data_IF_303864792808
#
_entry.id   IF_303864792808
#
_cell.length_a   1.000
_cell.length_b   1.000
_cell.length_c   1.000
_cell.angle_alpha   90.00
_cell.angle_beta   90.00
_cell.angle_gamma   90.00
#
_symmetry.space_group_name_H-M   'P 1'
#
loop_
_entity.id
_entity.type
_entity.pdbx_description
1 polymer ?
#
# COMPACT_ATOMS: atom_id res chain seq x y z
N UNK A 1 9.11 -18.88 5.60
CA UNK A 1 8.28 -17.86 6.41
C UNK A 1 6.78 -17.77 5.81
N UNK A 2 6.16 -18.43 7.11
CA UNK A 2 4.49 -18.27 6.52
C UNK A 2 3.85 -17.35 6.93
N UNK A 3 3.10 -16.18 6.01
CA UNK A 3 2.50 -14.75 6.47
C UNK A 3 1.33 -14.91 7.90
N UNK A 4 1.72 -14.40 8.67
CA UNK A 4 0.58 -14.52 9.74
C UNK A 4 -0.51 -13.40 9.40
N UNK A 5 -0.43 -12.91 8.47
CA UNK A 5 -1.43 -12.16 7.83
C UNK A 5 -3.21 -12.46 7.93
N UNK A 6 -3.07 -13.97 7.43
CA UNK A 6 -4.37 -14.59 7.79
C UNK A 6 -4.86 -15.30 9.57
N UNK A 7 -4.02 -14.85 10.35
CA UNK A 7 -4.50 -14.48 11.76
C UNK A 7 -6.07 -13.64 11.63
N UNK A 8 -5.60 -13.03 11.23
CA UNK A 8 -6.75 -11.81 11.24
C UNK A 8 -7.93 -11.73 10.13
N UNK A 9 -8.17 -13.16 9.77
CA UNK A 9 -9.52 -13.28 9.29
C UNK A 9 -10.67 -14.02 9.97
N UNK A 10 -11.59 -14.06 9.61
CA UNK A 10 -12.93 -14.58 10.54
C UNK A 10 -12.39 -16.03 11.08
N UNK A 11 -11.70 -17.19 10.31
CA UNK A 11 -10.78 -18.58 10.92
C UNK A 11 -9.91 -17.77 11.86
N UNK A 12 -8.93 -17.02 11.44
CA UNK A 12 -7.84 -16.83 12.45
C UNK A 12 -8.23 -16.18 13.99
N UNK A 13 -8.84 -15.53 13.41
CA UNK A 13 -10.12 -14.66 14.99
C UNK A 13 -11.00 -15.68 15.39
N UNK A 14 -11.63 -16.49 15.33
CA UNK A 14 -11.89 -17.89 16.03
C UNK A 14 -10.91 -18.78 16.40
N UNK A 15 -9.71 -19.00 15.57
CA UNK A 15 -8.78 -20.21 16.63
C UNK A 15 -8.06 -19.31 17.61
N UNK A 16 -7.86 -18.29 17.15
CA UNK A 16 -7.48 -17.36 18.59
C UNK A 16 -8.62 -17.11 19.62
N UNK A 17 -9.57 -17.15 19.46
CA UNK A 17 -10.69 -16.84 20.39
C UNK A 17 -10.69 -18.08 20.87
N UNK A 18 -10.81 -19.16 20.70
CA UNK A 18 -10.65 -20.63 21.40
C UNK A 18 -9.55 -21.15 21.79
N UNK A 19 -8.40 -20.49 21.46
CA UNK A 19 -7.28 -20.78 22.13
C UNK A 19 -6.79 -19.90 23.56
N UNK A 20 -7.46 -19.01 23.55
CA UNK A 20 -7.86 -17.90 24.67
C UNK A 20 -8.72 -18.59 25.45
N UNK A 21 -9.95 -18.98 25.09
CA UNK A 21 -10.72 -19.97 25.97
C UNK A 21 -9.85 -21.34 26.76
N UNK A 22 -9.01 -21.86 26.28
CA UNK A 22 -8.46 -23.13 26.67
C UNK A 22 -7.04 -22.42 26.96
N UNK A 23 -6.36 -21.41 27.36
CA UNK A 23 -5.56 -20.90 28.01
C UNK A 23 -6.36 -20.36 29.43
N UNK A 24 -7.46 -19.53 29.11
CA UNK A 24 -8.18 -19.18 30.73
C UNK A 24 -8.72 -20.20 31.78
N UNK A 25 -8.82 -21.89 31.01
CA UNK A 25 -9.67 -22.77 31.46
C UNK A 25 -8.19 -23.84 32.32
N UNK A 26 -7.06 -23.46 31.98
CA UNK A 26 -5.73 -23.93 31.78
C UNK A 26 -5.55 -25.10 31.48
N UNK A 27 -6.41 -25.73 30.17
CA UNK A 27 -6.51 -26.85 29.85
C UNK A 27 -4.66 -26.75 28.71
N UNK A 28 -4.35 -25.57 28.40
CA UNK A 28 -2.90 -25.30 27.61
C UNK A 28 -2.08 -24.24 28.00
N UNK A 29 -1.30 -24.12 27.54
CA UNK A 29 0.01 -23.14 28.05
C UNK A 29 0.10 -22.01 27.00
N UNK A 30 0.37 -20.40 27.26
CA UNK A 30 0.28 -20.07 26.12
C UNK A 30 1.31 -20.24 24.61
N UNK A 31 2.54 -20.94 25.44
CA UNK A 31 3.43 -21.27 24.76
C UNK A 31 3.06 -22.57 23.39
N UNK A 32 2.35 -22.94 24.34
CA UNK A 32 1.26 -24.06 22.86
C UNK A 32 0.69 -23.72 22.20
N UNK A 33 -0.44 -22.39 22.64
CA UNK A 33 -0.98 -22.02 21.66
C UNK A 33 -0.47 -21.29 20.79
N UNK A 34 0.95 -20.81 20.86
CA UNK A 34 2.04 -19.96 19.85
C UNK A 34 2.23 -21.03 19.04
N UNK A 35 2.89 -21.84 19.16
CA UNK A 35 2.78 -23.47 18.35
C UNK A 35 1.73 -23.47 17.36
N UNK A 36 0.42 -23.75 18.08
CA UNK A 36 -0.73 -23.68 16.81
C UNK A 36 -0.98 -22.98 16.34
N UNK A 37 -1.22 -21.48 16.20
CA UNK A 37 -0.91 -20.80 15.55
C UNK A 37 0.50 -20.53 14.48
N UNK A 38 1.46 -20.92 14.95
CA UNK A 38 2.81 -21.09 13.92
C UNK A 38 2.08 -22.25 12.91
N UNK A 39 1.45 -23.44 12.81
CA UNK A 39 1.12 -24.64 12.47
C UNK A 39 -0.17 -23.57 11.51
N UNK A 40 -0.74 -23.03 11.96
CA UNK A 40 -2.26 -22.39 11.12
C UNK A 40 -1.41 -21.68 10.35
N UNK A 41 -0.69 -20.81 10.43
CA UNK A 41 0.02 -20.22 9.42
C UNK A 41 0.45 -20.76 7.79
N UNK A 42 1.28 -22.17 8.47
CA UNK A 42 1.62 -22.78 7.45
C UNK A 42 0.58 -23.73 6.89
N UNK A 43 -0.29 -24.43 7.25
CA UNK A 43 -1.58 -24.81 6.72
C UNK A 43 -2.29 -24.36 5.98
N UNK A 44 -2.59 -22.80 6.69
CA UNK A 44 -3.29 -22.02 5.44
C UNK A 44 -2.60 -21.58 4.65
N UNK A 45 -1.39 -21.32 4.32
CA UNK A 45 -0.45 -20.93 2.97
C UNK A 45 -0.50 -21.75 2.25
N UNK A 46 -0.46 -23.15 3.04
CA UNK A 46 -0.38 -24.40 1.61
C UNK A 46 -1.76 -25.00 1.41
N UNK A 47 -2.73 -24.36 1.82
CA UNK A 47 -4.49 -24.61 1.45
C UNK A 47 -4.56 -23.90 0.82
N UNK A 48 -4.62 -22.89 0.35
CA UNK A 48 -4.57 -21.78 -0.32
C UNK A 48 -3.64 -21.74 -1.66
N UNK A 49 -2.96 -22.14 -1.19
CA UNK A 49 -1.52 -21.92 -2.74
C UNK A 49 -2.14 -23.24 -3.45
N UNK A 50 -2.48 -24.72 -2.91
CA UNK A 50 -2.45 -26.04 -3.88
C UNK A 50 -4.18 -26.44 -3.76
N UNK A 51 -4.91 -25.91 -2.95
CA UNK A 51 -6.37 -26.24 -2.86
C UNK A 51 -7.31 -24.84 -4.13
N UNK A 52 -7.28 -23.83 -3.69
CA UNK A 52 -7.71 -22.57 -3.83
C UNK A 52 -7.42 -22.56 -5.37
N UNK A 53 -8.34 -22.02 -6.61
CA UNK A 53 -8.21 -22.46 -8.15
C UNK A 53 -9.11 -21.00 -8.98
N UNK A 54 -10.19 -20.57 -8.15
CA UNK A 54 -11.12 -19.25 -8.59
C UNK A 54 -10.58 -18.37 -8.56
N UNK A 55 -11.03 -17.54 -10.05
CA UNK A 55 -10.49 -16.48 -10.06
C UNK A 55 -11.62 -15.12 -9.78
N UNK A 56 -11.26 -14.01 -9.28
CA UNK A 56 -12.33 -13.00 -9.50
C UNK A 56 -11.30 -11.87 -10.08
N UNK A 57 -12.38 -11.16 -10.40
CA UNK A 57 -12.06 -9.72 -11.31
C UNK A 57 -12.58 -8.74 -10.33
N UNK A 58 -12.17 -7.39 -10.09
CA UNK A 58 -12.77 -6.50 -9.16
C UNK A 58 -12.77 -5.02 -9.91
N UNK A 59 -13.54 -3.91 -9.40
CA UNK A 59 -13.14 -2.53 -10.00
C UNK A 59 -13.91 -1.87 -9.32
N UNK A 60 -13.14 -1.02 -8.60
CA UNK A 60 -13.96 0.13 -7.85
C UNK A 60 -12.43 1.34 -7.82
N UNK A 61 -13.16 2.18 -7.07
CA UNK A 61 -12.81 3.65 -7.04
C UNK A 61 -11.22 3.99 -5.86
N UNK A 62 -10.09 4.26 -6.45
CA UNK A 62 -9.00 4.04 -4.75
C UNK A 62 -9.10 5.19 -4.33
N UNK A 63 -9.61 4.93 -2.70
CA UNK A 63 -9.37 6.13 -2.03
C UNK A 63 -8.05 6.26 -1.66
N UNK A 64 -7.54 5.47 -0.83
CA UNK A 64 -6.18 5.94 -0.22
C UNK A 64 -5.16 4.11 -0.41
N UNK A 65 -3.66 4.16 -1.20
CA UNK A 65 -2.55 3.70 -0.73
C UNK A 65 -1.52 3.75 -0.18
N UNK A 66 -1.04 2.45 0.67
CA UNK A 66 0.00 2.75 1.30
C UNK A 66 0.58 1.26 1.14
N UNK A 67 2.36 1.60 0.53
CA UNK A 67 3.48 0.31 0.65
C UNK A 67 4.10 0.65 1.97
N UNK A 68 4.85 -0.14 2.96
CA UNK A 68 5.40 -0.44 4.10
C UNK A 68 5.61 -1.83 4.14
N UNK A 69 7.08 -2.25 4.32
CA UNK A 69 7.57 -3.70 4.52
C UNK A 69 7.30 -4.72 3.73
N UNK A 70 7.32 -3.96 2.42
CA UNK A 70 6.56 -5.02 1.47
C UNK A 70 5.09 -5.53 1.75
N UNK A 71 4.27 -4.59 2.24
CA UNK A 71 2.73 -4.92 2.42
C UNK A 71 2.04 -3.86 1.60
N UNK A 72 1.56 -4.10 0.72
CA UNK A 72 -0.04 -3.17 -0.06
C UNK A 72 -0.80 -2.91 1.06
N UNK A 73 -1.68 -2.12 1.17
CA UNK A 73 -2.82 -1.77 1.74
C UNK A 73 -3.41 -0.65 0.60
N UNK A 74 -4.45 -1.09 0.08
CA UNK A 74 -5.45 -0.39 -0.38
C UNK A 74 -6.71 0.12 0.29
N UNK A 75 -7.57 0.82 -0.03
CA UNK A 75 -8.68 1.46 0.27
C UNK A 75 -9.13 2.09 -0.81
N UNK A 76 -10.45 1.08 -1.38
CA UNK A 76 -11.01 1.46 -2.48
C UNK A 76 -12.49 1.50 -1.67
N UNK A 77 -13.50 2.35 -2.88
CA UNK A 77 -14.62 2.85 -2.55
C UNK A 77 -15.51 2.62 -3.78
N UNK A 78 -16.55 2.05 -3.72
CA UNK A 78 -17.78 1.65 -4.47
C UNK A 78 -17.29 0.32 -5.35
N UNK A 79 -17.15 -0.65 -4.94
CA UNK A 79 -16.23 -1.45 -5.21
C UNK A 79 -17.15 -3.05 -5.99
N UNK A 80 -16.96 -3.37 -7.14
CA UNK A 80 -17.69 -4.53 -7.92
C UNK A 80 -16.65 -5.63 -8.15
N UNK A 81 -16.84 -6.58 -7.45
CA UNK A 81 -16.37 -7.74 -6.72
C UNK A 81 -17.16 -8.89 -8.20
N UNK A 82 -16.52 -9.52 -9.15
CA UNK A 82 -17.50 -10.62 -10.13
C UNK A 82 -16.28 -11.99 -10.15
N UNK A 83 -17.40 -13.03 -9.84
CA UNK A 83 -16.50 -14.25 -10.17
C UNK A 83 -17.81 -14.79 -11.05
N UNK A 84 -17.71 -15.68 -12.02
CA UNK A 84 -17.75 -16.32 -13.21
C UNK A 84 -19.49 -16.41 -13.26
N UNK A 85 -20.17 -16.32 -12.46
CA UNK A 85 -21.79 -16.08 -12.23
C UNK A 85 -22.14 -14.99 -10.92
N UNK A 86 -20.96 -14.25 -10.34
CA UNK A 86 -21.55 -13.70 -9.73
C UNK A 86 -21.00 -12.36 -9.13
N UNK A 87 -21.99 -11.79 -8.89
CA UNK A 87 -21.74 -9.68 -8.88
C UNK A 87 -22.12 -10.13 -7.28
N UNK A 88 -21.17 -9.10 -6.53
CA UNK A 88 -20.82 -8.89 -4.59
C UNK A 88 -20.36 -6.78 -5.51
N UNK A 89 -21.20 -6.42 -4.64
CA UNK A 89 -21.24 -4.84 -4.37
C UNK A 89 -21.36 -3.97 -2.95
N UNK A 90 -19.74 -3.46 -2.62
CA UNK A 90 -19.37 -3.61 -1.36
C UNK A 90 -19.35 -1.27 -1.39
N UNK A 91 -19.40 -1.07 -0.65
CA UNK A 91 -19.16 0.51 -0.69
C UNK A 91 -17.65 0.73 0.00
N UNK A 92 -17.18 0.34 0.61
CA UNK A 92 -16.09 0.39 0.71
C UNK A 92 -15.09 -0.95 1.36
N UNK A 93 -13.85 -1.27 0.92
CA UNK A 93 -12.87 -2.15 1.07
C UNK A 93 -11.48 -1.87 1.41
N UNK A 94 -11.14 -2.77 2.66
CA UNK A 94 -9.73 -2.95 2.63
C UNK A 94 -8.95 -4.07 2.18
N UNK A 95 -7.70 -3.77 1.18
CA UNK A 95 -7.07 -5.27 0.51
C UNK A 95 -5.65 -4.85 1.39
N UNK A 96 -4.76 -5.97 1.57
CA UNK A 96 -3.79 -6.01 2.49
C UNK A 96 -2.91 -7.09 1.18
N UNK A 97 -1.88 -6.82 0.85
CA UNK A 97 -1.43 -7.71 0.06
C UNK A 97 -0.12 -7.81 0.81
N UNK A 98 0.60 -9.12 1.04
CA UNK A 98 2.32 -9.43 1.08
C UNK A 98 2.77 -9.61 -0.24
N UNK A 99 4.38 -9.57 -0.22
CA UNK A 99 4.69 -9.82 -1.93
C UNK A 99 4.63 -11.30 -1.95
N UNK A 100 4.57 -11.86 -2.52
CA UNK A 100 4.22 -13.50 -2.63
C UNK A 100 5.88 -14.29 -2.81
N UNK A 101 6.96 -13.14 -3.34
CA UNK A 101 7.99 -13.62 -3.65
C UNK A 101 8.72 -14.22 -2.33
N UNK A 102 9.32 -15.22 -2.51
CA UNK A 102 10.43 -16.07 -1.35
C UNK A 102 11.92 -14.72 -1.58
N UNK A 103 12.03 -13.88 -0.88
CA UNK A 103 13.70 -13.20 -0.72
C UNK A 103 14.55 -13.16 -1.85
N UNK A 104 14.05 -11.74 -2.35
CA UNK A 104 14.70 -11.02 -2.91
C UNK A 104 14.95 -9.47 -2.48
N UNK A 105 15.36 -9.61 -0.90
CA UNK A 105 14.76 -8.21 0.14
C UNK A 105 16.34 -7.03 -0.70
N UNK A 106 16.52 -6.94 -1.50
CA UNK A 106 17.82 -5.99 -1.02
C UNK A 106 17.48 -5.10 -2.71
N UNK A 107 17.41 -5.21 -4.09
CA UNK A 107 17.39 -4.71 -5.10
C UNK A 107 15.92 -4.11 -4.93
N UNK A 108 14.63 -4.64 -4.80
CA UNK A 108 13.51 -4.21 -4.94
C UNK A 108 13.41 -2.71 -3.83
N UNK A 109 13.81 -2.83 -2.22
CA UNK A 109 13.68 -1.89 -2.23
C UNK A 109 14.74 -0.77 -2.70
N UNK A 110 15.74 -1.05 -3.32
CA UNK A 110 16.38 0.38 -3.87
C UNK A 110 15.69 1.23 -4.60
N UNK A 111 15.35 -0.21 -5.45
CA UNK A 111 14.45 0.59 -6.91
C UNK A 111 13.32 1.56 -6.49
N UNK A 112 12.39 1.63 -5.41
CA UNK A 112 11.43 1.69 -4.88
C UNK A 112 11.57 2.98 -3.92
N UNK A 113 12.58 3.14 -3.50
CA UNK A 113 12.88 4.29 -2.53
C UNK A 113 13.98 5.50 -3.14
N UNK A 114 14.18 4.65 -4.77
CA UNK A 114 15.01 5.89 -5.64
C UNK A 114 13.64 5.93 -6.35
N UNK A 115 12.70 5.17 -7.09
CA UNK A 115 11.41 5.72 -7.63
C UNK A 115 10.75 6.66 -6.79
N UNK A 116 10.68 6.66 -5.77
CA UNK A 116 9.93 7.77 -4.65
C UNK A 116 10.50 8.64 -4.60
N UNK A 117 12.19 8.77 -4.14
CA UNK A 117 12.73 10.00 -4.32
C UNK A 117 13.17 10.40 -5.68
N UNK A 118 13.32 10.07 -6.61
CA UNK A 118 13.25 10.68 -8.03
C UNK A 118 11.82 11.08 -8.69
N UNK A 119 10.59 10.17 -8.06
CA UNK A 119 9.34 11.56 -7.93
C UNK A 119 9.01 12.54 -7.27
N UNK A 120 9.61 12.26 -6.02
CA UNK A 120 9.42 13.90 -5.13
C UNK A 120 10.36 14.99 -5.56
N UNK A 121 11.92 14.56 -6.69
CA UNK A 121 12.85 15.42 -6.79
C UNK A 121 12.66 15.89 -7.84
N UNK A 122 11.90 14.91 -9.03
CA UNK A 122 11.30 15.66 -10.14
C UNK A 122 10.47 16.66 -9.54
N UNK A 123 8.94 16.41 -9.17
CA UNK A 123 8.06 17.37 -8.86
C UNK A 123 8.45 18.46 -8.49
N UNK A 124 9.96 18.40 -7.36
CA UNK A 124 10.17 19.13 -6.50
C UNK A 124 11.16 20.36 -7.48
N UNK A 125 11.95 19.69 -8.28
CA UNK A 125 12.86 20.53 -9.65
C UNK A 125 11.70 21.22 -10.46
N UNK A 126 11.18 20.42 -10.59
CA UNK A 126 9.86 20.90 -11.60
C UNK A 126 8.73 22.34 -11.12
N UNK A 127 8.50 22.07 -9.93
CA UNK A 127 8.31 23.32 -9.13
C UNK A 127 9.40 24.78 -8.97
N UNK A 128 10.67 24.29 -8.59
CA UNK A 128 11.90 25.49 -8.35
C UNK A 128 11.82 26.00 -9.82
N UNK A 129 11.96 25.10 -10.67
CA UNK A 129 12.53 25.45 -12.37
C UNK A 129 11.04 26.35 -12.72
N UNK A 130 9.89 26.42 -12.57
CA UNK A 130 9.11 27.16 -12.91
C UNK A 130 9.32 28.28 -12.27
N UNK A 131 9.25 28.17 -11.06
CA UNK A 131 9.47 29.40 -10.18
C UNK A 131 10.03 30.65 -10.58
N UNK A 132 11.67 29.74 -10.76
CA UNK A 132 12.73 30.62 -10.91
C UNK A 132 12.54 31.22 -12.55
N UNK A 133 11.66 30.67 -13.34
CA UNK A 133 11.33 30.70 -14.47
C UNK A 133 10.23 31.99 -14.36
N UNK A 134 9.38 32.13 -14.13
CA UNK A 134 8.84 33.24 -13.63
C UNK A 134 9.24 34.29 -12.94
N UNK A 135 10.07 34.35 -11.45
CA UNK A 135 10.94 35.13 -11.31
C UNK A 135 12.00 35.85 -12.15
N UNK A 136 12.69 35.63 -12.83
CA UNK A 136 13.64 36.06 -13.94
C UNK A 136 12.54 36.43 -15.08
N UNK A 137 11.67 36.49 -15.50
CA UNK A 137 10.96 37.06 -16.61
C UNK A 137 10.56 38.35 -15.96
N UNK A 138 9.83 38.01 -14.85
CA UNK A 138 9.20 38.92 -13.53
C UNK A 138 10.32 40.37 -13.31
N UNK A 139 11.46 39.72 -13.10
CA UNK A 139 12.83 40.71 -12.88
C UNK A 139 13.18 41.57 -13.79
N UNK A 140 13.41 40.95 -15.12
CA UNK A 140 13.91 41.10 -16.63
C UNK A 140 12.79 42.14 -17.22
N UNK A 141 11.59 42.09 -17.22
CA UNK A 141 10.77 42.09 -17.30
C UNK A 141 10.21 43.87 -16.69
N UNK A 142 10.46 43.78 -15.65
CA UNK A 142 10.50 45.08 -14.59
C UNK A 142 11.68 46.05 -14.95
N UNK A 143 12.58 45.54 -15.89
CA UNK A 143 13.72 46.54 -15.76
C UNK A 143 13.53 47.12 -17.25
N UNK A 144 12.91 46.34 -17.98
CA UNK A 144 12.71 46.77 -19.57
C UNK A 144 11.46 47.92 -19.40
N UNK A 145 10.69 47.87 -18.19
CA UNK A 145 9.70 49.07 -18.42
C UNK A 145 10.60 49.73 -17.72
N UNK A 146 11.27 50.11 -16.45
CA UNK A 146 12.23 50.96 -16.25
C UNK A 146 12.91 51.93 -16.96
N UNK A 147 13.91 51.24 -17.93
CA UNK A 147 14.61 51.60 -18.58
C UNK A 147 13.96 52.49 -19.82
N UNK A 148 12.94 51.81 -19.96
CA UNK A 148 11.87 52.88 -21.49
C UNK A 148 10.91 53.93 -20.85
N UNK A 149 10.59 53.85 -19.24
CA UNK A 149 10.28 55.01 -18.45
C UNK A 149 11.30 56.34 -18.41
N UNK A 150 12.59 55.65 -18.17
CA UNK A 150 13.75 56.40 -18.04
C UNK A 150 13.95 57.35 -19.46
N UNK A 151 13.88 57.10 -20.71
CA UNK A 151 13.99 57.73 -22.06
C UNK A 151 12.94 58.24 -22.66
N UNK A 152 11.52 58.57 -21.89
CA UNK A 152 10.71 59.56 -21.79
C UNK A 152 10.53 60.80 -21.49
N UNK A 153 11.42 61.02 -20.35
CA UNK A 153 11.81 62.48 -19.43
C UNK A 153 13.20 63.67 -19.50
N UNK A 154 13.97 62.38 -20.84
CA UNK A 154 14.89 63.35 -21.15
C UNK A 154 14.65 64.23 -22.40
#
# INVERSE_FOLDING_TARGET
MAYQLYRNTTLGNSLQESLDELIQTQQITPQLALQVLLQFDKAINTALANRVRNRVNFKGSLNTYRFCDNVWTFVLNDVEFREVTDLVKVDKVKIVACDGKSRFNSLCLSLCLSLCLSLSLSVSLCLSLSLSVCLSLSLSLSQAIFSSSSNRLG
#
